data_IF_571599749475
#
_entry.id   IF_571599749475
#
_cell.length_a   1.000
_cell.length_b   1.000
_cell.length_c   1.000
_cell.angle_alpha   90.00
_cell.angle_beta   90.00
_cell.angle_gamma   90.00
#
_symmetry.space_group_name_H-M   'P 1'
#
loop_
_entity.id
_entity.type
_entity.pdbx_description
1 polymer ?
#
# COMPACT_ATOMS: atom_id res chain seq x y z
N UNK A 1 12.30 44.31 105.23
CA UNK A 1 12.94 44.82 103.70
C UNK A 1 12.16 43.49 102.55
N UNK A 2 11.64 43.93 101.16
CA UNK A 2 11.61 42.99 100.54
C UNK A 2 12.13 42.51 99.91
N UNK A 3 13.14 41.83 99.78
CA UNK A 3 14.67 41.15 99.05
C UNK A 3 14.43 41.47 97.57
N UNK A 4 14.35 42.93 97.30
CA UNK A 4 14.74 42.81 95.71
C UNK A 4 15.64 42.03 94.54
N UNK A 5 16.60 42.31 95.52
CA UNK A 5 17.52 41.51 94.33
C UNK A 5 17.29 40.02 94.28
N UNK A 6 16.60 39.04 95.41
CA UNK A 6 15.98 37.81 94.80
C UNK A 6 15.06 37.61 94.45
N UNK A 7 14.08 38.61 93.93
CA UNK A 7 13.36 38.70 92.75
C UNK A 7 14.13 39.20 91.54
N UNK A 8 14.67 39.94 91.08
CA UNK A 8 14.92 40.21 90.10
C UNK A 8 16.18 38.92 89.59
N UNK A 9 16.66 38.28 90.35
CA UNK A 9 17.50 37.35 89.55
C UNK A 9 16.78 36.24 89.19
N UNK A 10 15.30 35.55 90.35
CA UNK A 10 13.99 34.94 89.73
C UNK A 10 13.37 35.75 88.65
N UNK A 11 13.25 36.51 88.49
CA UNK A 11 12.42 37.04 87.32
C UNK A 11 13.21 36.94 85.94
N UNK A 12 14.70 37.00 86.15
CA UNK A 12 15.39 37.04 84.80
C UNK A 12 15.52 35.58 84.59
N UNK A 13 15.69 34.51 85.74
CA UNK A 13 15.65 33.18 85.04
C UNK A 13 14.43 32.69 84.52
N UNK A 14 13.26 33.40 84.65
CA UNK A 14 12.14 32.92 84.43
C UNK A 14 11.93 33.42 82.99
N UNK A 15 12.50 34.74 82.62
CA UNK A 15 12.63 35.25 81.69
C UNK A 15 13.67 34.23 80.53
N UNK A 16 14.87 33.95 81.37
CA UNK A 16 16.01 33.34 80.76
C UNK A 16 15.61 31.54 79.69
N UNK A 17 14.40 31.05 80.81
CA UNK A 17 13.76 30.14 80.61
C UNK A 17 12.23 29.88 80.10
N UNK A 18 11.93 30.88 79.47
CA UNK A 18 10.74 31.55 78.82
C UNK A 18 11.16 30.71 77.66
N UNK A 19 10.15 30.00 77.04
CA UNK A 19 9.95 29.01 75.81
C UNK A 19 8.62 30.03 74.77
N UNK A 20 9.16 29.61 73.80
CA UNK A 20 7.63 29.84 72.79
C UNK A 20 7.30 28.29 71.93
N UNK A 21 6.03 28.15 72.38
CA UNK A 21 5.38 26.73 71.61
C UNK A 21 5.39 27.17 69.88
N UNK A 22 5.96 25.92 69.49
CA UNK A 22 5.55 25.89 67.50
C UNK A 22 4.47 24.18 67.47
N UNK A 23 3.29 24.73 67.47
CA UNK A 23 2.04 23.06 66.63
C UNK A 23 2.25 23.02 65.34
N UNK A 24 2.11 21.82 65.01
CA UNK A 24 2.66 21.56 64.03
C UNK A 24 1.33 20.92 63.08
N UNK A 25 1.18 20.64 61.95
CA UNK A 25 -0.11 20.00 61.25
C UNK A 25 -0.11 18.75 62.57
N UNK A 26 0.59 17.90 62.83
CA UNK A 26 0.29 16.58 63.21
C UNK A 26 -0.66 17.15 65.05
N UNK A 27 -0.55 18.99 65.47
CA UNK A 27 -1.29 18.80 66.48
C UNK A 27 0.37 18.69 67.95
N UNK A 28 1.41 18.31 67.29
CA UNK A 28 2.90 18.34 68.43
C UNK A 28 3.59 19.42 68.59
N UNK A 29 3.32 19.44 70.03
CA UNK A 29 4.44 21.52 70.42
C UNK A 29 5.75 21.07 70.70
N UNK A 30 6.31 21.61 69.68
CA UNK A 30 8.07 22.17 69.85
C UNK A 30 8.03 23.02 70.95
N UNK A 31 8.69 23.15 71.96
CA UNK A 31 9.43 24.28 72.85
C UNK A 31 10.37 24.26 72.18
N UNK A 32 11.05 25.82 72.07
CA UNK A 32 11.72 26.58 72.14
C UNK A 32 12.45 27.71 72.89
N UNK A 33 13.64 27.13 73.78
CA UNK A 33 13.84 28.39 74.71
C UNK A 33 14.17 29.96 73.88
N UNK A 34 14.77 30.66 74.95
CA UNK A 34 14.66 32.18 74.31
C UNK A 34 16.36 31.90 73.80
N UNK A 35 16.91 30.98 74.22
CA UNK A 35 18.32 30.95 73.61
C UNK A 35 18.39 30.17 72.61
N UNK A 36 17.21 29.15 72.60
CA UNK A 36 17.54 27.79 71.22
C UNK A 36 17.15 28.31 70.28
N UNK A 37 18.07 28.07 69.20
CA UNK A 37 18.02 28.13 67.69
C UNK A 37 16.69 27.12 66.44
N UNK A 38 15.66 27.58 66.66
CA UNK A 38 14.62 26.83 65.74
C UNK A 38 15.31 26.52 64.38
N UNK A 39 15.67 25.10 64.33
CA UNK A 39 15.68 25.06 62.70
C UNK A 39 15.07 24.64 62.01
N UNK A 40 14.85 24.89 60.63
CA UNK A 40 13.84 24.95 59.50
C UNK A 40 14.28 24.28 58.47
N UNK A 41 14.45 22.97 58.27
CA UNK A 41 15.32 22.59 56.95
C UNK A 41 14.36 21.55 56.55
N UNK A 42 14.07 21.58 54.65
CA UNK A 42 13.56 21.07 54.09
C UNK A 42 14.55 20.25 52.83
N UNK A 43 15.57 19.57 53.33
CA UNK A 43 16.17 18.40 53.01
C UNK A 43 16.74 18.80 51.66
N UNK A 44 16.94 19.57 50.93
CA UNK A 44 17.48 19.99 49.59
C UNK A 44 18.51 20.50 49.82
N UNK A 45 20.08 19.92 48.62
CA UNK A 45 21.01 19.99 48.47
C UNK A 45 21.37 21.04 47.54
N UNK A 46 20.70 21.10 46.45
CA UNK A 46 20.97 21.73 45.00
C UNK A 46 20.09 23.39 45.33
N UNK A 47 20.20 23.89 44.12
CA UNK A 47 19.70 25.52 43.54
C UNK A 47 18.73 25.43 44.72
N UNK A 48 17.90 26.39 45.13
CA UNK A 48 16.20 26.72 45.74
C UNK A 48 16.19 27.75 44.53
N UNK A 49 14.65 27.49 43.83
CA UNK A 49 13.91 28.24 43.14
C UNK A 49 12.60 29.10 44.38
N UNK A 50 13.47 30.84 43.94
CA UNK A 50 12.64 32.05 44.13
C UNK A 50 11.08 31.84 44.07
N UNK A 51 10.62 32.97 45.00
CA UNK A 51 9.01 32.85 44.74
C UNK A 51 7.93 31.73 44.74
N UNK A 52 8.35 30.37 44.99
CA UNK A 52 7.38 29.05 45.02
C UNK A 52 6.69 28.80 45.92
N UNK A 53 7.37 29.56 47.05
CA UNK A 53 6.81 29.57 48.61
C UNK A 53 5.82 30.70 48.92
N UNK A 54 5.05 30.49 49.61
CA UNK A 54 4.34 32.07 49.93
C UNK A 54 3.91 31.87 51.19
N UNK A 55 3.80 32.95 52.43
CA UNK A 55 3.73 32.98 53.56
C UNK A 55 2.26 33.89 53.46
N UNK A 56 1.75 33.46 54.20
CA UNK A 56 0.19 34.33 54.91
C UNK A 56 -0.33 34.37 55.78
N UNK A 57 -0.90 35.06 56.30
CA UNK A 57 -1.17 35.18 57.84
C UNK A 57 -2.58 34.33 57.85
N UNK A 58 -2.83 33.13 59.23
CA UNK A 58 -3.64 32.41 59.62
C UNK A 58 -4.43 33.06 61.01
N UNK A 59 -5.24 33.89 61.00
CA UNK A 59 -5.81 35.04 61.63
C UNK A 59 -4.69 35.19 62.73
N UNK A 60 -5.08 35.32 63.99
CA UNK A 60 -4.51 35.89 65.06
C UNK A 60 -2.59 35.92 65.32
N UNK A 61 -2.49 34.25 65.31
CA UNK A 61 -1.34 34.01 66.22
C UNK A 61 -0.60 33.33 64.67
N UNK A 62 -0.82 32.72 63.62
CA UNK A 62 -0.52 31.73 62.94
C UNK A 62 0.11 32.41 61.45
N UNK A 63 0.61 31.15 60.69
CA UNK A 63 0.77 31.52 59.31
C UNK A 63 0.42 30.62 58.52
N UNK A 64 0.06 30.38 57.34
CA UNK A 64 0.31 29.35 56.13
C UNK A 64 1.40 29.40 55.48
N UNK A 65 1.70 28.51 55.56
CA UNK A 65 2.85 28.25 54.04
C UNK A 65 2.10 27.67 52.71
N UNK A 66 2.09 27.86 51.48
CA UNK A 66 1.45 27.35 50.50
C UNK A 66 2.29 27.54 49.15
N UNK A 67 1.99 26.55 48.57
CA UNK A 67 3.14 26.41 47.17
C UNK A 67 2.37 27.27 46.59
N UNK A 68 3.11 28.01 45.18
CA UNK A 68 2.34 28.97 44.43
C UNK A 68 1.63 28.16 43.62
N UNK A 69 0.64 28.89 43.14
CA UNK A 69 0.04 28.49 41.84
C UNK A 69 0.37 28.42 40.58
N UNK A 70 1.80 29.29 40.36
CA UNK A 70 2.63 28.97 39.11
C UNK A 70 3.71 28.58 39.46
N UNK A 71 4.56 27.26 39.63
CA UNK A 71 5.78 27.41 39.73
C UNK A 71 6.57 27.62 38.70
N UNK A 72 7.71 28.37 38.74
CA UNK A 72 9.10 28.89 37.64
C UNK A 72 10.22 28.36 38.37
N UNK A 73 11.14 28.14 37.67
CA UNK A 73 12.63 27.97 37.73
C UNK A 73 13.00 26.62 37.87
N UNK A 74 11.71 25.57 37.99
CA UNK A 74 11.99 24.50 38.37
C UNK A 74 13.21 23.67 37.10
N UNK A 75 14.21 22.89 37.37
CA UNK A 75 14.53 22.01 36.09
C UNK A 75 14.07 20.60 35.84
N UNK A 76 13.63 20.33 36.89
CA UNK A 76 12.39 19.03 37.10
C UNK A 76 11.51 18.73 38.06
N UNK A 77 10.85 18.27 37.55
CA UNK A 77 10.01 17.70 38.65
C UNK A 77 9.44 15.80 38.47
N UNK A 78 9.70 15.17 39.05
CA UNK A 78 9.52 13.80 39.25
C UNK A 78 8.30 13.16 39.93
N UNK A 79 7.54 12.63 39.65
CA UNK A 79 6.68 12.09 39.85
C UNK A 79 6.16 10.79 39.97
N UNK A 80 6.53 10.15 41.30
CA UNK A 80 6.81 8.39 41.57
C UNK A 80 8.15 8.06 41.39
N UNK A 81 8.38 7.27 40.95
CA UNK A 81 9.86 6.46 41.55
C UNK A 81 9.90 5.13 40.38
N UNK A 82 12.04 5.15 40.98
CA UNK A 82 12.09 4.07 39.96
C UNK A 82 11.24 3.91 38.50
N UNK A 83 11.53 3.15 37.60
CA UNK A 83 11.65 3.43 36.28
C UNK A 83 10.58 3.66 35.90
N UNK A 84 9.42 3.72 36.60
CA UNK A 84 7.82 4.44 36.02
C UNK A 84 7.84 5.62 36.71
N UNK A 85 8.96 6.16 36.81
CA UNK A 85 8.80 7.33 37.15
C UNK A 85 8.57 8.72 36.31
N UNK A 86 7.51 9.82 36.26
CA UNK A 86 7.34 10.69 35.76
C UNK A 86 8.11 11.50 35.32
N UNK A 87 9.21 12.01 34.53
CA UNK A 87 10.13 12.96 34.24
C UNK A 87 9.71 14.43 33.68
N UNK A 88 9.16 15.55 34.44
CA UNK A 88 9.12 16.44 33.36
C UNK A 88 10.62 17.66 33.84
N UNK A 89 11.50 17.31 32.34
CA UNK A 89 12.65 18.08 32.97
C UNK A 89 12.13 19.42 31.18
N UNK A 90 13.38 19.93 31.23
CA UNK A 90 13.71 21.52 30.63
C UNK A 90 13.12 21.18 29.12
N UNK A 91 13.67 20.47 28.65
CA UNK A 91 13.13 20.07 27.47
C UNK A 91 12.40 18.63 26.85
N UNK A 92 12.26 17.94 27.78
CA UNK A 92 11.55 16.73 27.72
C UNK A 92 10.38 16.18 28.63
N UNK A 93 9.67 15.13 28.68
CA UNK A 93 8.53 14.81 29.77
C UNK A 93 9.27 12.97 29.16
N UNK A 94 9.90 12.16 30.22
CA UNK A 94 9.50 10.56 29.86
C UNK A 94 9.17 10.13 30.84
N UNK A 95 7.76 9.62 30.54
CA UNK A 95 7.09 8.28 31.35
C UNK A 95 6.72 6.44 30.58
N UNK A 96 6.64 6.23 30.99
CA UNK A 96 6.30 4.33 30.72
C UNK A 96 5.28 4.39 29.52
N UNK A 97 4.24 4.97 29.95
CA UNK A 97 2.64 4.80 29.02
C UNK A 97 2.46 6.53 29.50
N UNK A 98 1.91 6.99 27.88
CA UNK A 98 1.03 8.12 28.32
C UNK A 98 -0.36 7.85 27.90
N UNK A 99 -1.62 7.70 28.82
CA UNK A 99 -2.81 7.58 28.20
C UNK A 99 -3.22 8.84 28.32
N UNK A 100 -3.97 9.13 27.31
CA UNK A 100 -4.82 10.35 26.70
C UNK A 100 -6.44 9.83 25.94
N UNK A 101 -7.25 9.53 26.61
CA UNK A 101 -8.27 9.05 26.08
C UNK A 101 -7.77 7.51 26.10
N UNK A 102 -8.56 7.39 24.45
CA UNK A 102 -8.23 6.00 23.72
C UNK A 102 -6.85 6.02 23.26
N UNK A 103 -6.23 7.12 23.38
CA UNK A 103 -4.71 7.23 22.74
C UNK A 103 -3.28 6.23 23.82
N UNK A 104 -2.79 5.26 23.71
CA UNK A 104 -1.77 4.85 24.31
C UNK A 104 -0.24 5.26 23.40
N UNK A 105 0.58 6.11 24.03
CA UNK A 105 2.12 6.28 23.70
C UNK A 105 2.82 5.58 24.66
N UNK A 106 4.03 4.80 24.49
CA UNK A 106 4.32 4.45 24.87
C UNK A 106 5.87 3.71 24.09
N UNK A 107 6.77 3.20 24.41
CA UNK A 107 7.98 2.43 23.80
C UNK A 107 7.31 1.85 22.66
N UNK A 108 6.32 0.67 22.36
CA UNK A 108 5.96 -0.11 21.13
C UNK A 108 5.42 1.34 20.16
N UNK A 109 4.98 2.19 20.28
CA UNK A 109 4.53 3.42 19.26
C UNK A 109 3.35 4.53 19.98
N UNK A 110 2.56 4.38 19.16
CA UNK A 110 1.39 5.16 19.23
C UNK A 110 0.23 3.75 18.70
N UNK A 111 -0.98 4.03 19.87
CA UNK A 111 -1.78 3.07 19.60
C UNK A 111 -3.30 3.89 19.91
N UNK A 112 -4.22 3.67 19.14
CA UNK A 112 -5.25 4.63 19.37
C UNK A 112 -6.61 3.54 19.29
N UNK A 113 -7.21 3.00 20.33
CA UNK A 113 -7.81 1.69 20.79
C UNK A 113 -9.66 2.20 20.13
N UNK A 114 -9.53 0.97 18.81
CA UNK A 114 -11.03 0.91 18.62
C UNK A 114 -12.15 1.08 19.58
N UNK A 115 -13.28 1.76 19.25
CA UNK A 115 -14.21 1.89 19.98
C UNK A 115 -15.77 1.28 19.36
N UNK A 116 -15.26 0.79 17.68
CA UNK A 116 -15.98 0.30 17.16
C UNK A 116 -15.61 -1.06 17.12
N UNK A 117 -16.61 -2.02 17.31
CA UNK A 117 -16.07 -3.51 17.02
C UNK A 117 -16.04 -4.28 16.09
N UNK A 118 -15.91 -3.83 14.87
CA UNK A 118 -16.17 -3.93 13.26
C UNK A 118 -14.73 -3.67 12.99
N UNK A 119 -13.76 -2.39 13.85
CA UNK A 119 -12.86 -1.88 13.46
C UNK A 119 -11.61 -2.77 14.43
N UNK A 120 -10.49 -2.23 14.19
CA UNK A 120 -9.43 -2.61 15.20
C UNK A 120 -8.47 -1.33 15.61
N UNK A 121 -7.54 -1.39 16.11
CA UNK A 121 -7.29 -0.20 16.85
C UNK A 121 -5.93 0.18 15.68
N UNK A 122 -5.89 1.69 15.47
CA UNK A 122 -4.87 2.29 14.81
C UNK A 122 -3.39 2.08 15.96
N UNK A 123 -2.27 1.92 15.01
CA UNK A 123 -1.33 1.57 15.34
C UNK A 123 -0.03 2.22 14.51
N UNK A 124 0.29 3.00 15.32
CA UNK A 124 2.06 3.58 14.39
C UNK A 124 2.86 2.83 15.37
N UNK A 125 3.45 1.77 14.77
CA UNK A 125 4.84 1.13 15.18
C UNK A 125 5.93 1.27 14.47
N UNK A 126 7.42 0.93 14.78
CA UNK A 126 8.56 1.20 14.38
C UNK A 126 8.66 0.33 13.21
N UNK A 127 7.91 -0.96 13.18
CA UNK A 127 7.33 -1.82 11.57
C UNK A 127 6.56 -1.29 10.70
N UNK A 128 5.28 -1.06 11.00
CA UNK A 128 4.30 -0.88 10.50
C UNK A 128 3.14 0.09 10.93
N UNK A 129 2.07 0.69 9.98
CA UNK A 129 1.46 1.40 10.29
C UNK A 129 -0.28 0.82 9.82
N UNK A 130 -0.50 0.45 10.98
CA UNK A 130 -2.19 0.02 10.84
C UNK A 130 -3.34 0.89 11.07
N UNK A 131 -4.42 1.61 10.35
CA UNK A 131 -5.17 2.61 10.29
C UNK A 131 -6.18 1.56 10.82
N UNK A 132 -6.57 0.19 10.97
CA UNK A 132 -7.63 0.06 11.95
C UNK A 132 -8.78 -0.45 11.18
N UNK A 133 -8.75 -0.77 9.90
CA UNK A 133 -9.68 -0.75 9.16
C UNK A 133 -10.86 0.39 8.24
N UNK A 134 -10.26 1.43 8.68
CA UNK A 134 -10.29 2.97 8.51
C UNK A 134 -9.96 3.54 7.10
N UNK A 135 -10.60 4.26 6.53
CA UNK A 135 -9.95 4.86 5.12
C UNK A 135 -9.17 5.86 5.64
N UNK A 136 -8.25 6.08 4.65
CA UNK A 136 -7.03 7.25 4.61
C UNK A 136 -7.56 7.86 3.65
N UNK A 137 -8.21 9.30 3.66
CA UNK A 137 -8.59 10.38 3.13
C UNK A 137 -7.63 11.08 3.24
N UNK A 138 -7.89 12.19 1.82
CA UNK A 138 -6.97 13.40 1.67
C UNK A 138 -5.42 12.94 1.08
N UNK A 139 -5.33 11.78 0.58
CA UNK A 139 -4.25 10.96 0.18
C UNK A 139 -3.60 12.22 -1.50
N UNK A 140 -2.82 13.00 -1.37
CA UNK A 140 -2.08 13.54 -2.54
C UNK A 140 -2.17 12.50 -3.93
N UNK A 141 -1.87 12.59 -5.22
CA UNK A 141 -1.26 11.99 -6.15
C UNK A 141 -0.13 11.59 -5.91
N UNK A 142 0.68 10.40 -5.68
CA UNK A 142 1.99 9.72 -5.78
C UNK A 142 2.59 10.75 -6.79
N UNK A 143 4.24 10.69 -6.48
CA UNK A 143 4.88 11.55 -7.96
C UNK A 143 6.19 10.58 -7.78
N UNK A 144 6.87 9.99 -6.67
CA UNK A 144 7.54 9.61 -6.26
C UNK A 144 7.51 7.74 -6.11
N UNK A 145 8.44 6.85 -6.63
CA UNK A 145 8.07 5.35 -6.50
C UNK A 145 7.62 4.89 -5.27
N UNK A 146 7.70 5.89 -3.95
CA UNK A 146 7.89 5.49 -2.68
C UNK A 146 6.17 5.80 -2.03
N UNK A 147 5.43 6.64 -3.19
CA UNK A 147 4.41 7.11 -2.39
C UNK A 147 3.72 6.25 -2.21
N UNK A 148 2.08 6.55 -1.64
CA UNK A 148 0.83 6.23 -1.49
C UNK A 148 0.25 6.24 -2.93
N UNK A 149 -0.27 5.28 -3.58
CA UNK A 149 -1.28 5.73 -4.71
C UNK A 149 -2.59 6.15 -3.78
N UNK A 150 -3.45 7.10 -4.41
CA UNK A 150 -5.06 7.59 -4.12
C UNK A 150 -6.02 6.65 -5.26
N UNK A 151 -7.38 6.31 -4.82
CA UNK A 151 -8.24 6.52 -6.00
C UNK A 151 -7.95 6.71 -7.53
N UNK A 152 -7.58 8.15 -7.61
CA UNK A 152 -8.03 9.08 -8.72
C UNK A 152 -6.85 8.16 -9.90
N UNK A 153 -5.71 7.80 -9.45
CA UNK A 153 -4.42 7.28 -9.88
C UNK A 153 -4.65 5.65 -10.95
N UNK A 154 -5.16 5.16 -9.65
CA UNK A 154 -5.63 3.66 -9.74
C UNK A 154 -7.26 3.52 -11.19
N UNK A 155 -7.76 4.77 -10.52
CA UNK A 155 -9.08 4.71 -11.89
C UNK A 155 -8.25 5.33 -13.09
N UNK A 156 -7.61 6.48 -13.33
CA UNK A 156 -6.91 6.47 -14.64
C UNK A 156 -6.42 5.50 -15.33
N UNK A 157 -5.55 4.94 -14.39
CA UNK A 157 -4.45 3.23 -15.07
C UNK A 157 -5.79 2.64 -15.55
N UNK A 158 -6.78 2.36 -15.11
CA UNK A 158 -7.96 1.33 -15.29
C UNK A 158 -9.04 1.58 -17.02
N UNK A 159 -8.88 3.27 -16.66
CA UNK A 159 -9.54 3.76 -17.93
C UNK A 159 -8.78 3.40 -19.28
N UNK A 160 -7.55 4.27 -19.03
CA UNK A 160 -6.65 3.68 -19.92
C UNK A 160 -6.76 2.17 -20.51
N UNK A 161 -6.35 1.12 -19.62
CA UNK A 161 -6.48 0.03 -19.94
C UNK A 161 -7.94 -0.25 -20.64
N UNK A 162 -9.02 -0.03 -20.64
CA UNK A 162 -10.23 -0.33 -21.18
C UNK A 162 -10.13 0.69 -22.19
N UNK A 163 -10.00 1.93 -22.76
CA UNK A 163 -9.69 2.32 -23.86
C UNK A 163 -8.44 1.24 -24.77
N UNK A 164 -7.69 0.69 -24.27
CA UNK A 164 -6.75 -0.03 -25.03
C UNK A 164 -7.47 -1.04 -26.22
N UNK A 165 -7.90 -1.48 -24.87
CA UNK A 165 -8.93 -3.08 -25.32
C UNK A 165 -10.04 -2.82 -25.84
N UNK A 166 -10.49 -1.73 -26.03
CA UNK A 166 -11.58 -1.50 -26.84
C UNK A 166 -11.27 -1.47 -28.17
N UNK A 167 -9.88 -0.89 -28.52
CA UNK A 167 -9.36 -1.04 -29.92
C UNK A 167 -8.79 -2.03 -29.95
N UNK A 168 -7.94 -2.85 -29.30
CA UNK A 168 -7.83 -4.54 -29.76
C UNK A 168 -8.85 -5.01 -30.47
N UNK A 169 -10.03 -5.20 -29.63
CA UNK A 169 -11.08 -5.84 -30.00
C UNK A 169 -11.80 -5.27 -31.17
N UNK A 170 -11.64 -4.22 -31.79
CA UNK A 170 -11.76 -3.70 -32.94
C UNK A 170 -10.98 -4.18 -33.80
N UNK A 171 -9.77 -4.15 -33.63
CA UNK A 171 -8.88 -5.05 -34.63
C UNK A 171 -8.51 -6.40 -34.48
N UNK A 172 -9.49 -6.95 -33.48
CA UNK A 172 -9.61 -8.49 -33.31
C UNK A 172 -11.20 -8.83 -34.45
N UNK A 173 -12.06 -8.03 -34.19
CA UNK A 173 -13.06 -8.11 -35.45
C UNK A 173 -12.75 -7.40 -36.57
N UNK A 174 -11.72 -6.84 -37.26
CA UNK A 174 -11.06 -6.55 -38.15
C UNK A 174 -10.17 -7.69 -39.08
N UNK A 175 -10.18 -8.85 -38.00
CA UNK A 175 -8.80 -9.19 -38.80
C UNK A 175 -9.85 -10.73 -38.56
N UNK A 176 -11.15 -10.70 -37.54
CA UNK A 176 -12.17 -12.09 -37.88
C UNK A 176 -12.72 -12.20 -38.96
N UNK A 177 -13.52 -11.06 -39.47
CA UNK A 177 -13.57 -10.54 -40.54
C UNK A 177 -12.97 -10.85 -41.96
N UNK A 178 -11.33 -10.44 -42.05
CA UNK A 178 -10.55 -10.84 -42.69
C UNK A 178 -10.53 -12.45 -43.11
N UNK A 179 -10.16 -13.40 -41.90
CA UNK A 179 -10.29 -14.55 -41.62
C UNK A 179 -11.41 -15.59 -42.17
N UNK A 180 -12.66 -14.69 -41.74
CA UNK A 180 -13.60 -15.89 -42.26
C UNK A 180 -13.71 -15.33 -43.79
N UNK A 181 -13.21 -13.98 -44.16
CA UNK A 181 -12.97 -13.64 -45.60
C UNK A 181 -12.44 -15.31 -46.33
N UNK A 182 -10.68 -15.29 -45.82
CA UNK A 182 -10.27 -16.29 -46.71
C UNK A 182 -10.66 -17.65 -46.31
N UNK A 183 -11.33 -18.32 -44.77
CA UNK A 183 -11.88 -19.34 -44.68
C UNK A 183 -13.47 -19.76 -46.05
N UNK A 184 -13.84 -18.84 -45.97
CA UNK A 184 -14.78 -18.89 -47.16
C UNK A 184 -14.67 -19.11 -48.38
N UNK A 185 -13.51 -18.49 -48.34
CA UNK A 185 -12.82 -18.65 -50.09
C UNK A 185 -13.39 -17.18 -50.67
N UNK A 186 -13.80 -16.46 -50.21
CA UNK A 186 -14.76 -15.23 -50.57
C UNK A 186 -13.62 -14.08 -50.65
N UNK A 187 -12.98 -13.79 -51.77
CA UNK A 187 -11.86 -12.51 -51.64
C UNK A 187 -12.50 -11.64 -52.62
N UNK A 188 -12.94 -10.17 -51.70
CA UNK A 188 -13.86 -9.40 -52.23
C UNK A 188 -13.13 -8.59 -53.57
N UNK A 189 -11.62 -8.97 -53.88
CA UNK A 189 -10.47 -7.98 -54.94
C UNK A 189 -10.44 -9.24 -55.79
N UNK A 190 -10.71 -10.24 -55.97
CA UNK A 190 -11.02 -10.91 -57.38
C UNK A 190 -12.27 -11.40 -57.33
N UNK A 191 -13.13 -11.81 -58.26
CA UNK A 191 -13.90 -12.85 -58.25
C UNK A 191 -13.27 -13.78 -58.97
N UNK A 192 -12.05 -14.37 -58.47
CA UNK A 192 -11.51 -15.63 -58.84
C UNK A 192 -11.84 -16.86 -58.31
N UNK A 193 -12.66 -16.87 -56.82
CA UNK A 193 -12.96 -18.09 -56.92
C UNK A 193 -14.33 -18.90 -57.71
N UNK A 194 -15.16 -17.31 -58.47
CA UNK A 194 -16.23 -17.62 -59.10
C UNK A 194 -15.75 -17.69 -60.83
N UNK A 195 -14.80 -16.73 -61.11
CA UNK A 195 -14.07 -16.78 -61.96
C UNK A 195 -13.27 -18.12 -62.32
N UNK A 196 -12.35 -18.32 -61.24
CA UNK A 196 -11.54 -19.74 -61.22
C UNK A 196 -12.41 -20.74 -61.32
N UNK A 197 -13.20 -20.65 -60.98
CA UNK A 197 -14.53 -21.44 -61.03
C UNK A 197 -15.24 -21.99 -62.79
N UNK A 198 -15.02 -20.86 -63.06
CA UNK A 198 -15.63 -20.55 -64.34
C UNK A 198 -14.31 -20.96 -65.47
N UNK A 199 -12.91 -20.37 -65.31
CA UNK A 199 -12.10 -20.86 -65.80
C UNK A 199 -11.92 -22.74 -65.63
N UNK A 200 -11.96 -22.92 -64.36
CA UNK A 200 -12.13 -24.44 -64.03
C UNK A 200 -13.13 -24.54 -64.81
N UNK A 201 -14.05 -24.55 -65.02
CA UNK A 201 -15.18 -24.75 -66.12
C UNK A 201 -14.88 -24.78 -67.28
N UNK A 202 -14.49 -23.68 -67.47
CA UNK A 202 -14.05 -23.65 -68.91
C UNK A 202 -12.49 -24.54 -69.40
N UNK A 203 -12.24 -24.87 -69.10
CA UNK A 203 -10.98 -25.68 -68.76
C UNK A 203 -11.16 -26.88 -69.05
N UNK A 204 -12.09 -27.92 -68.09
CA UNK A 204 -12.53 -28.82 -68.01
C UNK A 204 -13.17 -28.88 -69.27
N UNK A 205 -14.27 -28.01 -70.30
CA UNK A 205 -14.32 -28.07 -71.24
C UNK A 205 -13.77 -28.20 -72.35
N UNK A 206 -12.84 -27.69 -71.99
CA UNK A 206 -11.27 -27.68 -73.35
C UNK A 206 -10.46 -29.31 -73.20
N UNK A 207 -10.64 -29.80 -72.35
CA UNK A 207 -9.79 -30.61 -71.71
C UNK A 207 -10.91 -32.00 -72.31
N UNK A 208 -12.63 -31.74 -72.22
CA UNK A 208 -13.44 -32.37 -72.64
C UNK A 208 -13.17 -32.62 -74.38
N UNK A 209 -13.27 -31.55 -75.14
CA UNK A 209 -13.07 -31.07 -76.27
C UNK A 209 -12.01 -31.83 -76.56
N UNK A 210 -10.94 -31.71 -76.37
CA UNK A 210 -9.34 -32.43 -76.57
C UNK A 210 -9.57 -33.91 -76.45
N UNK A 211 -10.30 -34.27 -75.31
CA UNK A 211 -10.41 -35.71 -75.14
C UNK A 211 -11.06 -36.39 -76.23
N UNK A 212 -12.39 -35.77 -76.78
CA UNK A 212 -12.91 -36.40 -77.99
C UNK A 212 -12.40 -36.25 -79.20
N UNK A 213 -11.31 -35.01 -79.36
CA UNK A 213 -10.44 -34.84 -80.75
C UNK A 213 -9.49 -36.01 -80.47
N UNK A 214 -8.75 -36.74 -79.33
CA UNK A 214 -7.92 -37.93 -79.89
C UNK A 214 -8.53 -39.02 -79.56
N UNK A 215 -9.89 -39.07 -79.21
CA UNK A 215 -10.26 -40.63 -79.72
C UNK A 215 -10.65 -40.69 -80.98
N UNK A 216 -11.26 -39.57 -81.84
CA UNK A 216 -11.26 -39.36 -83.46
C UNK A 216 -9.76 -39.69 -84.20
N UNK A 217 -8.82 -39.19 -83.43
CA UNK A 217 -7.74 -39.66 -83.99
C UNK A 217 -7.26 -41.15 -84.13
N UNK A 218 -7.54 -41.34 -83.24
CA UNK A 218 -7.36 -43.13 -82.44
C UNK A 218 -7.63 -43.61 -83.56
N UNK A 219 -9.47 -43.63 -83.89
CA UNK A 219 -10.14 -44.38 -84.90
C UNK A 219 -9.68 -44.26 -86.12
N UNK A 220 -9.27 -42.93 -86.58
CA UNK A 220 -8.97 -42.34 -87.92
C UNK A 220 -7.56 -43.59 -87.77
N UNK A 221 -6.52 -43.43 -86.65
CA UNK A 221 -5.50 -44.23 -86.93
C UNK A 221 -5.60 -45.61 -87.16
N UNK A 222 -6.82 -46.03 -86.67
CA UNK A 222 -6.94 -47.81 -86.37
C UNK A 222 -7.45 -48.12 -88.28
N UNK A 223 -8.16 -47.16 -88.71
CA UNK A 223 -8.44 -47.24 -89.88
C UNK A 223 -7.57 -47.17 -90.59
N UNK A 224 -6.61 -46.29 -90.93
CA UNK A 224 -5.42 -45.87 -91.82
C UNK A 224 -4.46 -47.53 -91.47
N UNK A 225 -4.28 -47.68 -90.42
CA UNK A 225 -3.75 -49.22 -89.87
C UNK A 225 -4.53 -50.15 -90.42
N UNK A 226 -5.55 -50.62 -90.53
CA UNK A 226 -6.27 -51.35 -91.08
C UNK A 226 -6.17 -50.93 -92.78
N UNK A 227 -5.85 -49.96 -93.30
CA UNK A 227 -6.44 -49.91 -94.93
C UNK A 227 -4.71 -50.25 -95.29
N UNK A 228 -3.96 -49.92 -94.32
CA UNK A 228 -2.26 -50.70 -94.95
C UNK A 228 -2.03 -51.87 -94.63
N UNK A 229 -2.85 -52.63 -93.69
CA UNK A 229 -2.13 -53.90 -93.27
C UNK A 229 -3.32 -54.54 -94.82
N UNK A 230 -4.14 -54.33 -95.24
CA UNK A 230 -4.87 -54.53 -96.37
C UNK A 230 -4.29 -54.36 -97.81
N UNK A 231 -3.26 -53.05 -97.70
CA UNK A 231 -1.98 -52.64 -99.31
C UNK A 231 -1.01 -54.13 -98.74
N UNK A 232 -0.53 -54.06 -97.79
CA UNK A 232 -0.07 -55.42 -97.50
C UNK A 232 -0.10 -56.46 -97.74
N UNK A 233 -1.51 -57.21 -97.29
CA UNK A 233 -2.00 -58.16 -98.34
C UNK A 233 -1.75 -58.26 -99.68
N UNK A 234 -2.50 -57.33 -100.45
CA UNK A 234 -2.39 -57.35 -101.67
C UNK A 234 -0.93 -57.10 -102.27
N UNK A 235 -0.54 -56.55 -101.43
CA UNK A 235 1.05 -56.71 -102.59
C UNK A 235 1.93 -57.70 -102.22
N UNK A 236 1.35 -58.48 -101.00
CA UNK A 236 2.17 -60.10 -101.06
C UNK A 236 1.71 -61.25 -101.79
N UNK A 237 0.08 -60.75 -102.45
CA UNK A 237 -0.78 -61.71 -103.20
C UNK A 237 0.15 -61.34 -104.69
N UNK A 238 -0.11 -60.07 -105.08
CA UNK A 238 1.24 -59.45 -106.22
C UNK A 238 2.26 -60.26 -106.39
N UNK A 239 3.13 -60.22 -105.40
CA UNK A 239 4.48 -61.14 -105.21
C UNK A 239 4.49 -62.83 -105.56
N UNK A 240 3.64 -62.97 -105.04
CA UNK A 240 3.42 -64.16 -105.67
C UNK A 240 2.89 -64.66 -106.37
N UNK A 241 2.04 -63.55 -106.86
CA UNK A 241 1.94 -63.70 -108.45
C UNK A 241 2.76 -63.57 -109.56
N UNK A 242 3.35 -62.88 -109.32
CA UNK A 242 4.56 -62.56 -109.99
C UNK A 242 5.45 -63.43 -109.81
N UNK A 243 6.07 -63.91 -108.90
CA UNK A 243 6.85 -65.09 -108.65
C UNK A 243 6.35 -66.92 -109.20
N UNK A 244 5.13 -66.47 -109.11
CA UNK A 244 4.27 -67.92 -110.49
C UNK A 244 4.52 -67.65 -111.86
N UNK A 245 4.70 -66.43 -111.97
CA UNK A 245 5.23 -65.71 -113.48
C UNK A 245 6.63 -66.48 -114.16
N UNK A 246 7.37 -65.60 -113.06
CA UNK A 246 8.78 -66.04 -113.32
C UNK A 246 9.19 -67.45 -112.84
N UNK A 247 8.83 -68.44 -112.21
CA UNK A 247 8.97 -69.65 -112.22
C UNK A 247 8.09 -70.54 -113.24
N UNK A 248 7.55 -69.64 -114.20
CA UNK A 248 7.93 -70.97 -115.44
C UNK A 248 8.51 -71.14 -116.37
#
# INVERSE_FOLDING_TARGET
>A
MFNFSLQLTTDIEAIQNAKREFISDTGETIEVGNAEVLSITGGATETLTDGNIGVVNDGAKGFKVKLSSKLSGLERVTVGSGDTATIIATDSVTTTELVAGNTTVNTDGVTIKATDSAKSDIKLTSDTISMGKNQIHDVAAGEAETDAVNVGQLNSAVTNIGSNMNYLGNQINKLDNRVNRVGAGQTTNYGSSQAMAQEIDNLRGVVNDQQSMIQSQNQKLDTQSAQLEEQKQRIEELTELVNSLVNK
#
